data_IF_489062538784
#
_entry.id   IF_489062538784
#
_cell.length_a   1.000
_cell.length_b   1.000
_cell.length_c   1.000
_cell.angle_alpha   90.00
_cell.angle_beta   90.00
_cell.angle_gamma   90.00
#
_symmetry.space_group_name_H-M   'P 1'
#
loop_
_entity.id
_entity.type
_entity.pdbx_description
1 polymer ?
#
# COMPACT_ATOMS: atom_id res chain seq x y z
N UNK A 1 11.70 -16.71 -57.30
CA UNK A 1 11.23 -16.09 -56.65
C UNK A 1 10.23 -14.98 -56.25
N UNK A 2 9.11 -15.68 -56.34
CA UNK A 2 7.93 -14.68 -56.43
C UNK A 2 7.89 -13.09 -55.70
N UNK A 3 6.96 -12.37 -56.59
CA UNK A 3 6.93 -11.06 -56.02
C UNK A 3 5.63 -11.36 -55.01
N UNK A 4 5.96 -10.38 -53.95
CA UNK A 4 4.70 -10.12 -52.97
C UNK A 4 4.06 -9.10 -53.49
N UNK A 5 3.10 -9.23 -53.24
CA UNK A 5 1.68 -8.60 -54.19
C UNK A 5 1.84 -7.13 -53.12
N UNK A 6 2.08 -6.36 -53.54
CA UNK A 6 2.31 -4.79 -52.87
C UNK A 6 0.97 -4.19 -51.40
N UNK A 7 -0.02 -4.89 -52.17
CA UNK A 7 -1.35 -4.89 -51.18
C UNK A 7 -1.43 -6.10 -49.84
N UNK A 8 -0.50 -7.05 -50.21
CA UNK A 8 -0.13 -7.90 -48.82
C UNK A 8 0.96 -7.75 -47.67
N UNK A 9 1.41 -6.48 -48.60
CA UNK A 9 2.52 -5.95 -47.87
C UNK A 9 1.74 -4.69 -46.69
N UNK A 10 0.93 -4.11 -46.94
CA UNK A 10 0.39 -2.88 -46.98
C UNK A 10 -0.83 -3.92 -45.72
N UNK A 11 -1.19 -4.91 -45.55
CA UNK A 11 -2.30 -5.74 -44.94
C UNK A 11 -1.51 -5.93 -43.77
N UNK A 12 -0.55 -6.58 -44.38
CA UNK A 12 0.92 -7.42 -42.90
C UNK A 12 1.21 -6.35 -42.41
N UNK A 13 1.52 -4.97 -42.51
CA UNK A 13 2.72 -4.00 -41.68
C UNK A 13 0.95 -3.04 -41.03
N UNK A 14 -0.05 -3.20 -41.80
CA UNK A 14 -1.15 -2.55 -40.47
C UNK A 14 -1.09 -3.84 -38.99
N UNK A 15 -1.73 -5.27 -39.93
CA UNK A 15 -1.92 -6.26 -38.69
C UNK A 15 -0.77 -6.02 -38.09
N UNK A 16 0.95 -6.35 -37.94
CA UNK A 16 1.84 -6.13 -37.27
C UNK A 16 1.60 -4.94 -36.64
N UNK A 17 1.36 -3.46 -36.79
CA UNK A 17 1.56 -2.10 -36.18
C UNK A 17 -0.23 -2.40 -34.78
N UNK A 18 -1.55 -3.10 -35.45
CA UNK A 18 -2.31 -3.71 -34.50
C UNK A 18 -1.80 -4.47 -33.73
N UNK A 19 -0.93 -5.18 -33.66
CA UNK A 19 -0.59 -6.50 -32.87
C UNK A 19 0.40 -5.67 -32.01
N UNK A 20 1.29 -4.66 -32.23
CA UNK A 20 2.25 -3.54 -31.52
C UNK A 20 1.29 -3.04 -30.60
N UNK A 21 0.22 -2.19 -31.00
CA UNK A 21 -0.59 -0.64 -30.07
C UNK A 21 -1.60 -2.33 -29.04
N UNK A 22 -1.51 -3.59 -29.50
CA UNK A 22 -2.38 -4.26 -28.77
C UNK A 22 -1.75 -5.33 -27.45
N UNK A 23 -0.11 -5.36 -27.73
CA UNK A 23 0.62 -5.93 -26.67
C UNK A 23 1.55 -4.26 -25.72
N UNK A 24 1.12 -3.05 -26.18
CA UNK A 24 1.70 -2.15 -25.41
C UNK A 24 0.53 -1.69 -24.86
N UNK A 25 -1.09 -1.31 -25.17
CA UNK A 25 -2.05 -1.75 -24.38
C UNK A 25 -2.23 -2.82 -23.14
N UNK A 26 -1.59 -3.36 -23.38
CA UNK A 26 -1.92 -4.93 -22.14
C UNK A 26 -1.14 -4.35 -21.00
N UNK A 27 0.16 -3.63 -21.15
CA UNK A 27 1.14 -3.85 -20.32
C UNK A 27 1.21 -2.66 -19.59
N UNK A 28 0.14 -1.41 -20.00
CA UNK A 28 0.61 -0.15 -18.89
C UNK A 28 -0.04 -0.22 -17.37
N UNK A 29 0.77 -0.63 -16.52
CA UNK A 29 0.09 -0.60 -15.10
C UNK A 29 -0.53 0.92 -15.10
N UNK A 30 -1.81 1.13 -14.50
CA UNK A 30 -2.23 2.47 -14.94
C UNK A 30 -2.19 3.27 -13.50
N UNK A 31 -1.37 4.17 -13.62
CA UNK A 31 -1.34 5.51 -12.58
C UNK A 31 -1.98 5.83 -11.81
N UNK A 32 -2.15 6.12 -10.79
CA UNK A 32 -3.30 6.32 -10.03
C UNK A 32 -2.87 7.66 -9.39
N UNK A 33 -4.00 8.82 -9.04
CA UNK A 33 -3.55 10.04 -8.21
C UNK A 33 -4.34 10.25 -7.42
N UNK A 34 -4.06 9.90 -5.53
CA UNK A 34 -5.39 10.10 -4.48
C UNK A 34 -4.69 11.34 -3.72
N UNK A 35 -6.25 11.88 -3.55
CA UNK A 35 -5.97 12.77 -2.54
C UNK A 35 -6.37 12.47 -1.20
N UNK A 36 -5.45 12.90 0.32
CA UNK A 36 -5.84 12.41 1.38
C UNK A 36 -4.44 12.85 1.88
N UNK A 37 -4.95 12.96 3.41
CA UNK A 37 -4.70 13.09 4.17
C UNK A 37 -2.91 11.87 4.84
N UNK A 38 -2.19 11.72 5.57
CA UNK A 38 -0.93 11.20 5.47
C UNK A 38 -1.40 10.99 7.35
N UNK A 39 -1.33 9.61 7.80
CA UNK A 39 -1.07 9.30 9.02
C UNK A 39 -0.18 8.41 9.09
N UNK A 40 0.64 8.72 10.12
CA UNK A 40 1.58 7.86 10.58
C UNK A 40 0.73 6.93 12.30
N UNK A 41 1.49 5.43 11.47
CA UNK A 41 1.28 4.26 12.62
C UNK A 41 2.76 4.11 12.95
N UNK A 42 2.96 4.20 14.47
CA UNK A 42 4.43 3.75 14.75
C UNK A 42 4.39 3.52 16.66
N UNK A 43 5.15 2.82 17.19
CA UNK A 43 5.28 2.46 18.52
C UNK A 43 5.41 4.10 19.37
N UNK A 44 4.44 3.67 20.60
CA UNK A 44 4.45 4.73 21.49
C UNK A 44 5.75 4.34 22.31
N UNK A 45 6.17 5.17 22.83
CA UNK A 45 7.40 5.47 24.16
C UNK A 45 7.02 3.98 25.57
N UNK A 46 5.97 3.23 25.01
CA UNK A 46 5.64 2.21 26.00
C UNK A 46 5.64 1.16 25.15
N UNK A 47 6.11 1.21 23.60
CA UNK A 47 6.20 -0.26 22.77
C UNK A 47 5.08 -0.45 22.03
N UNK A 48 3.75 0.08 22.56
CA UNK A 48 2.02 0.06 21.75
C UNK A 48 2.28 0.94 20.48
N UNK A 49 1.49 -0.01 19.78
CA UNK A 49 1.66 0.75 18.53
C UNK A 49 0.21 1.68 18.70
N UNK A 50 0.93 3.10 17.90
CA UNK A 50 -0.29 4.36 17.96
C UNK A 50 -0.24 5.37 16.83
N UNK A 51 -1.76 5.73 16.45
CA UNK A 51 -1.84 6.45 15.08
C UNK A 51 -1.60 8.22 15.51
N UNK A 52 -0.81 8.61 14.75
CA UNK A 52 -0.48 10.12 14.54
C UNK A 52 -1.17 10.67 13.59
N UNK A 53 -1.84 11.62 13.17
CA UNK A 53 -1.77 12.45 11.84
C UNK A 53 -1.41 13.80 12.14
N UNK A 54 -0.68 14.29 13.28
CA UNK A 54 -0.27 15.13 13.48
C UNK A 54 1.89 14.42 14.15
N UNK A 55 2.41 14.72 13.19
CA UNK A 55 4.24 13.93 12.84
C UNK A 55 4.94 14.76 12.43
N UNK A 56 6.07 15.28 13.05
CA UNK A 56 7.18 15.93 12.09
C UNK A 56 7.60 14.86 11.07
N UNK A 57 8.50 13.58 12.43
CA UNK A 57 8.89 12.45 11.64
C UNK A 57 7.80 11.34 11.91
N UNK A 58 7.61 10.05 10.72
CA UNK A 58 7.31 9.15 11.47
C UNK A 58 8.25 7.98 11.23
N UNK A 59 8.04 7.74 13.07
CA UNK A 59 9.12 6.57 13.45
C UNK A 59 8.63 5.24 12.80
N UNK A 60 7.50 5.07 12.57
CA UNK A 60 6.58 4.02 11.87
C UNK A 60 6.44 3.42 10.63
N UNK A 61 5.48 3.33 10.15
CA UNK A 61 4.52 3.47 9.10
C UNK A 61 3.97 4.56 8.61
N UNK A 62 3.72 5.03 6.95
CA UNK A 62 3.49 5.99 6.77
C UNK A 62 1.76 5.52 5.89
N UNK A 63 0.57 5.84 6.23
CA UNK A 63 -0.64 5.47 5.29
C UNK A 63 -1.29 6.73 5.23
N UNK A 64 -1.53 7.02 3.51
CA UNK A 64 -2.82 7.75 2.83
C UNK A 64 -4.03 7.49 3.84
N UNK A 65 -4.65 8.38 3.90
CA UNK A 65 -6.34 8.43 4.08
C UNK A 65 -7.24 9.20 3.04
N UNK A 66 -7.83 8.71 2.58
CA UNK A 66 -8.56 9.56 1.12
C UNK A 66 -9.66 9.87 1.60
N UNK A 67 -10.48 11.11 0.75
CA UNK A 67 -11.82 11.67 1.30
C UNK A 67 -12.77 10.80 1.34
N UNK A 68 -12.63 9.40 1.46
CA UNK A 68 -13.61 8.48 0.99
C UNK A 68 -13.62 7.48 2.53
N UNK A 69 -12.35 8.16 3.07
CA UNK A 69 -12.10 7.36 4.38
C UNK A 69 -11.10 5.89 3.89
N UNK A 70 -10.43 5.76 2.74
CA UNK A 70 -10.19 4.56 2.61
C UNK A 70 -8.63 4.59 2.99
N UNK A 71 -8.18 3.56 3.61
CA UNK A 71 -6.87 3.54 3.56
C UNK A 71 -5.75 2.86 3.12
N UNK A 72 -4.94 3.42 2.61
CA UNK A 72 -3.73 3.28 1.46
C UNK A 72 -2.37 2.87 2.61
N UNK A 73 -1.78 2.02 2.21
CA UNK A 73 -0.50 1.54 2.89
C UNK A 73 -0.07 1.66 1.34
N UNK A 74 1.34 3.16 1.84
CA UNK A 74 1.95 3.33 1.00
C UNK A 74 3.70 2.65 0.97
N UNK A 75 4.38 2.37 -0.53
CA UNK A 75 5.27 2.18 -0.39
C UNK A 75 5.94 2.88 -1.79
N UNK A 76 7.37 2.66 -1.71
CA UNK A 76 8.17 3.53 -2.48
C UNK A 76 9.73 3.77 -2.66
N UNK A 77 10.39 4.60 -3.08
CA UNK A 77 11.74 4.66 -3.21
C UNK A 77 12.02 5.50 -2.26
N UNK A 78 13.01 5.22 -0.89
CA UNK A 78 13.39 6.29 0.15
C UNK A 78 13.10 8.05 -0.42
N UNK A 79 13.65 8.45 -1.27
CA UNK A 79 13.61 9.67 -1.29
C UNK A 79 12.49 10.02 -1.91
N UNK A 80 11.23 8.98 -2.25
CA UNK A 80 9.85 9.90 -2.23
C UNK A 80 9.14 9.63 -1.09
N UNK A 81 9.45 8.42 -0.21
CA UNK A 81 9.02 8.67 1.23
C UNK A 81 9.28 9.68 1.60
N UNK A 82 10.35 9.86 2.20
CA UNK A 82 11.01 11.16 2.86
C UNK A 82 10.75 12.37 2.28
N UNK A 83 10.28 12.36 0.87
CA UNK A 83 9.39 13.44 0.85
C UNK A 83 8.00 13.84 1.23
N UNK A 84 7.60 12.54 1.47
CA UNK A 84 6.11 12.47 2.20
C UNK A 84 6.06 12.21 3.44
N UNK A 85 7.12 12.47 4.17
CA UNK A 85 7.61 12.29 5.17
C UNK A 85 7.86 13.84 6.01
N UNK A 86 8.49 14.49 4.99
CA UNK A 86 9.11 15.74 5.74
C UNK A 86 7.82 17.37 4.77
N UNK A 87 7.35 16.37 4.43
CA UNK A 87 5.61 17.34 3.63
C UNK A 87 4.96 18.20 5.17
N UNK A 88 4.46 19.21 4.91
CA UNK A 88 4.14 19.86 6.02
C UNK A 88 2.80 18.77 6.02
N UNK A 89 2.15 18.84 7.32
CA UNK A 89 0.79 17.49 7.55
C UNK A 89 -0.51 18.82 7.67
N UNK A 90 0.28 20.22 8.36
CA UNK A 90 -0.76 21.08 8.53
C UNK A 90 -0.72 22.33 8.05
N UNK A 91 -1.49 23.31 7.97
CA UNK A 91 -1.39 24.69 7.15
C UNK A 91 -2.74 25.30 8.03
N UNK A 92 -1.59 26.13 8.47
CA UNK A 92 -3.09 27.84 9.86
C UNK A 92 -4.02 26.52 10.28
N UNK A 93 -3.26 25.83 11.22
CA UNK A 93 -4.51 24.94 11.94
C UNK A 93 -5.32 23.31 11.40
N UNK A 94 -4.89 23.31 10.04
CA UNK A 94 -5.91 22.44 9.37
C UNK A 94 -5.09 21.22 8.69
N UNK A 95 -5.55 20.04 8.82
CA UNK A 95 -5.10 18.95 8.52
C UNK A 95 -4.76 18.85 6.56
N UNK A 96 -3.12 19.08 6.41
CA UNK A 96 -3.24 19.31 4.84
C UNK A 96 -3.37 17.52 3.75
N UNK A 97 -4.45 18.07 3.04
CA UNK A 97 -3.98 16.95 1.57
C UNK A 97 -3.23 17.00 1.16
N UNK A 98 -2.99 15.64 0.84
CA UNK A 98 -1.56 15.30 0.07
C UNK A 98 -1.94 14.50 -1.40
N UNK A 99 -1.34 14.79 -2.42
CA UNK A 99 -1.56 14.18 -3.58
C UNK A 99 -0.58 12.79 -3.92
N UNK A 100 -1.03 12.04 -3.71
CA UNK A 100 0.06 10.79 -3.98
C UNK A 100 -0.26 9.76 -5.44
N UNK A 101 0.63 10.07 -5.91
CA UNK A 101 0.93 9.28 -7.46
C UNK A 101 1.35 7.81 -7.17
N UNK A 102 0.87 7.20 -7.77
CA UNK A 102 1.34 5.50 -7.72
C UNK A 102 0.73 4.57 -8.59
N UNK A 103 0.85 3.32 -8.46
CA UNK A 103 0.26 1.97 -8.56
C UNK A 103 -0.31 1.58 -7.57
N UNK A 104 -2.01 0.74 -7.80
CA UNK A 104 -2.09 0.64 -6.75
C UNK A 104 -2.14 -1.55 -6.60
N UNK A 105 -1.99 -1.67 -6.01
CA UNK A 105 -1.75 -3.46 -5.77
C UNK A 105 -1.92 -3.98 -4.51
N UNK A 106 -1.96 -5.23 -4.51
CA UNK A 106 -2.89 -5.75 -3.32
C UNK A 106 -4.01 -5.89 -3.91
N UNK A 107 -4.75 -6.63 -2.54
CA UNK A 107 -6.69 -6.75 -2.86
C UNK A 107 -7.22 -5.38 -2.36
N UNK A 108 -8.70 -5.49 -2.32
CA UNK A 108 -9.43 -3.75 -2.22
C UNK A 108 -9.48 -4.18 -0.66
N UNK A 109 -9.42 -4.91 -0.22
CA UNK A 109 -9.22 -5.44 1.64
C UNK A 109 -7.88 -4.75 2.30
N UNK A 110 -6.70 -4.70 1.31
CA UNK A 110 -5.93 -4.12 1.94
C UNK A 110 -5.45 -3.61 0.82
N UNK A 111 -5.37 -2.15 0.65
CA UNK A 111 -4.97 -1.52 -0.63
C UNK A 111 -3.76 -1.11 0.04
N UNK A 112 -2.70 -1.15 -0.94
CA UNK A 112 -1.44 -0.54 -0.93
C UNK A 112 -1.37 0.04 -2.35
N UNK A 113 -0.62 1.39 -2.49
CA UNK A 113 -0.42 2.17 -3.16
C UNK A 113 1.10 1.82 -2.97
N UNK A 114 2.04 1.91 -4.75
CA UNK A 114 3.02 2.11 -4.75
C UNK A 114 3.46 3.21 -5.54
N UNK A 115 4.31 4.30 -4.61
CA UNK A 115 3.82 5.41 -4.69
C UNK A 115 5.65 6.18 -5.84
N UNK A 116 5.68 6.80 -6.09
CA UNK A 116 6.84 6.86 -7.22
C UNK A 116 7.70 6.41 -8.44
N UNK A 117 6.59 5.10 -8.69
CA UNK A 117 7.77 4.26 -9.33
C UNK A 117 6.29 3.47 -9.90
N UNK A 118 6.59 3.19 -11.43
CA UNK A 118 5.81 1.40 -12.20
C UNK A 118 6.40 0.93 -11.72
N UNK A 119 7.78 0.59 -11.80
CA UNK A 119 8.18 -1.01 -10.64
C UNK A 119 8.83 -0.72 -9.73
N UNK A 120 7.82 -1.23 -8.99
CA UNK A 120 8.88 -2.43 -8.13
C UNK A 120 8.30 -3.79 -7.92
N UNK A 121 8.35 -4.56 -8.45
CA UNK A 121 8.11 -6.36 -8.31
C UNK A 121 9.06 -6.37 -7.52
N UNK A 122 8.71 -7.19 -6.08
CA UNK A 122 9.04 -8.01 -5.10
C UNK A 122 10.50 -8.98 -6.05
N UNK A 123 11.70 -8.50 -5.80
CA UNK A 123 12.78 -9.66 -5.81
C UNK A 123 12.84 -9.96 -4.26
N UNK A 124 12.19 -9.53 -3.06
CA UNK A 124 12.51 -9.61 -1.70
C UNK A 124 12.39 -11.15 -1.42
N UNK A 125 13.47 -11.78 -1.06
CA UNK A 125 14.09 -12.90 -0.30
C UNK A 125 12.51 -13.48 0.24
N UNK A 126 11.93 -14.27 0.46
CA UNK A 126 10.38 -14.93 1.24
C UNK A 126 11.09 -14.99 2.40
N UNK A 127 10.42 -14.14 3.77
CA UNK A 127 10.65 -13.97 5.07
C UNK A 127 10.17 -14.73 5.46
N UNK A 128 10.09 -15.37 6.76
CA UNK A 128 9.18 -15.63 7.95
C UNK A 128 9.60 -14.90 8.86
N UNK A 129 8.18 -14.40 9.63
CA UNK A 129 8.79 -12.82 10.18
C UNK A 129 7.50 -12.61 11.51
N UNK A 130 8.13 -12.76 12.64
CA UNK A 130 7.34 -13.24 13.80
C UNK A 130 6.26 -11.50 14.25
N UNK A 131 5.49 -11.51 14.78
CA UNK A 131 4.66 -9.96 15.49
C UNK A 131 3.03 -10.11 16.03
N UNK A 132 2.76 -8.83 15.82
CA UNK A 132 1.79 -8.83 16.57
C UNK A 132 0.89 -8.26 14.97
N UNK A 133 -0.44 -8.91 14.94
CA UNK A 133 -1.00 -8.49 13.71
C UNK A 133 -2.04 -6.80 14.43
N UNK A 134 -2.43 -6.12 13.71
CA UNK A 134 -3.33 -4.88 14.36
C UNK A 134 -4.12 -4.70 12.27
N UNK A 135 -5.38 -4.34 12.53
CA UNK A 135 -6.10 -4.08 11.59
C UNK A 135 -6.61 -2.28 12.13
N UNK A 136 -6.65 -1.13 11.21
CA UNK A 136 -6.46 -0.09 10.89
C UNK A 136 -7.95 0.40 10.49
N UNK A 137 -8.74 0.82 11.35
CA UNK A 137 -10.03 1.48 11.29
C UNK A 137 -10.60 2.96 10.99
N UNK A 138 -11.28 3.03 10.02
CA UNK A 138 -11.61 4.83 10.57
C UNK A 138 -12.60 4.45 11.86
N UNK A 139 -12.74 5.26 12.52
CA UNK A 139 -13.90 5.50 13.95
C UNK A 139 -14.95 6.27 13.41
N UNK A 140 -15.94 6.45 13.33
CA UNK A 140 -17.01 6.85 12.70
C UNK A 140 -17.99 7.52 14.05
N UNK A 141 -17.34 6.81 15.31
CA UNK A 141 -18.04 7.37 16.16
C UNK A 141 -17.72 9.04 16.61
N UNK A 142 -16.66 10.06 16.23
CA UNK A 142 -16.41 11.10 16.26
C UNK A 142 -16.76 12.17 15.20
N UNK A 143 -17.32 13.30 16.00
CA UNK A 143 -17.11 14.55 14.87
C UNK A 143 -16.16 14.75 13.93
N UNK A 144 -14.75 14.56 14.54
CA UNK A 144 -13.57 14.44 13.65
C UNK A 144 -12.99 13.54 13.32
N UNK A 145 -12.65 12.99 12.59
CA UNK A 145 -12.03 11.69 11.37
C UNK A 145 -10.54 11.00 13.13
N UNK A 146 -11.41 9.93 13.47
CA UNK A 146 -10.33 9.20 14.24
C UNK A 146 -10.22 7.94 13.98
N UNK A 147 -8.88 7.13 14.13
CA UNK A 147 -8.91 5.85 13.97
C UNK A 147 -8.39 5.11 14.78
N UNK A 148 -8.89 3.76 14.40
CA UNK A 148 -8.56 2.38 15.84
C UNK A 148 -8.16 2.01 15.16
N UNK A 149 -6.97 1.60 16.23
CA UNK A 149 -5.68 0.07 15.90
C UNK A 149 -6.76 -0.63 16.81
N UNK A 150 -6.56 -2.46 16.35
CA UNK A 150 -7.29 -3.42 17.32
C UNK A 150 -6.50 -4.40 16.65
N UNK A 151 -6.40 -5.50 17.50
CA UNK A 151 -5.25 -6.81 17.52
C UNK A 151 -6.97 -7.94 17.39
N UNK A 152 -7.93 -7.66 17.40
CA UNK A 152 -9.23 -8.33 16.85
C UNK A 152 -9.47 -8.79 15.42
N UNK A 153 -9.91 -10.22 15.14
CA UNK A 153 -10.63 -10.60 13.67
C UNK A 153 -11.32 -8.90 13.33
N UNK A 154 -11.21 -9.03 12.08
CA UNK A 154 -11.11 -7.17 10.94
C UNK A 154 -12.33 -8.07 9.89
N UNK A 155 -12.68 -9.22 9.79
CA UNK A 155 -13.37 -9.49 8.25
C UNK A 155 -14.21 -8.91 8.49
N UNK A 156 -15.26 -8.39 9.23
CA UNK A 156 -16.88 -7.51 8.92
C UNK A 156 -16.58 -6.25 8.62
N UNK A 157 -15.42 -5.24 9.22
CA UNK A 157 -15.61 -3.93 9.00
C UNK A 157 -14.42 -3.65 7.79
N UNK A 158 -15.30 -2.47 6.78
CA UNK A 158 -14.73 -2.40 5.53
C UNK A 158 -14.65 -0.64 5.55
N UNK A 159 -13.78 -0.08 4.90
CA UNK A 159 -12.61 0.20 4.66
C UNK A 159 -11.62 -0.07 5.70
N UNK A 160 -10.25 -0.84 6.01
CA UNK A 160 -9.29 -0.96 6.57
C UNK A 160 -7.83 -1.04 6.21
N UNK A 161 -6.71 -1.11 6.69
CA UNK A 161 -5.63 -1.32 7.10
C UNK A 161 -4.81 -2.69 7.62
N UNK A 162 -4.42 -3.51 7.09
CA UNK A 162 -3.67 -4.36 8.07
C UNK A 162 -2.01 -3.38 8.25
N UNK A 163 -1.19 -4.19 9.66
CA UNK A 163 0.02 -3.92 9.96
C UNK A 163 0.46 -5.05 10.84
N UNK A 164 1.76 -5.57 10.86
CA UNK A 164 2.24 -6.01 12.07
C UNK A 164 3.30 -5.47 12.46
N UNK A 165 3.12 -5.40 14.11
CA UNK A 165 3.97 -5.16 15.02
C UNK A 165 4.87 -6.00 15.28
N UNK A 166 6.35 -5.68 15.00
CA UNK A 166 7.49 -7.22 15.56
C UNK A 166 7.90 -6.47 16.55
N UNK A 167 8.60 -7.88 17.09
CA UNK A 167 9.39 -7.74 18.49
C UNK A 167 10.32 -6.61 18.62
N UNK A 168 10.87 -6.13 17.54
CA UNK A 168 11.75 -5.10 17.13
C UNK A 168 11.43 -3.80 17.17
N UNK A 169 9.91 -3.47 17.24
CA UNK A 169 9.07 -2.39 17.03
C UNK A 169 8.89 -2.01 16.03
N UNK A 170 9.53 -2.81 15.19
CA UNK A 170 9.01 -2.33 13.35
C UNK A 170 7.57 -2.42 13.24
N UNK A 171 6.73 -1.32 12.93
CA UNK A 171 5.89 -1.48 11.72
C UNK A 171 5.79 -1.70 10.42
N UNK A 172 4.94 -3.15 9.80
CA UNK A 172 5.14 -3.41 8.83
C UNK A 172 3.75 -3.95 8.27
N UNK A 173 3.19 -2.44 7.48
CA UNK A 173 2.47 -2.90 6.22
C UNK A 173 1.85 -4.33 5.73
N UNK A 174 1.13 -4.81 6.19
CA UNK A 174 0.54 -6.55 5.41
C UNK A 174 -0.38 -6.36 4.03
N UNK A 175 0.28 -6.71 2.78
CA UNK A 175 -0.48 -7.04 1.52
C UNK A 175 -0.66 -8.59 1.21
N UNK A 176 -1.39 -8.50 0.03
CA UNK A 176 -1.66 -9.94 -0.67
C UNK A 176 -2.52 -10.14 -1.26
N UNK A 177 -2.91 -10.92 -1.74
CA UNK A 177 -3.88 -12.14 -2.49
C UNK A 177 -5.34 -12.10 -1.43
N UNK A 178 -5.91 -12.32 -2.00
CA UNK A 178 -7.42 -11.91 -1.90
C UNK A 178 -7.48 -13.07 -0.30
N UNK A 179 -7.12 -14.52 -0.92
CA UNK A 179 -7.17 -15.47 -0.10
C UNK A 179 -6.08 -15.28 1.86
N UNK A 180 -5.51 -14.82 1.23
CA UNK A 180 -4.20 -14.17 2.41
C UNK A 180 -4.49 -13.33 3.23
N UNK A 181 -5.31 -12.57 2.14
CA UNK A 181 -5.93 -11.11 3.87
C UNK A 181 -6.81 -11.58 4.19
N UNK A 182 -8.21 -12.59 3.67
CA UNK A 182 -8.89 -13.08 4.14
C UNK A 182 -8.86 -13.67 5.59
N UNK A 183 -7.26 -14.68 5.06
CA UNK A 183 -6.88 -15.27 6.65
C UNK A 183 -6.47 -14.58 7.64
N UNK A 184 -5.63 -13.44 7.60
CA UNK A 184 -5.15 -12.52 7.99
C UNK A 184 -6.48 -12.01 8.63
N UNK A 185 -7.32 -11.22 8.26
CA UNK A 185 -8.47 -11.02 8.65
C UNK A 185 -9.48 -11.70 9.83
N UNK A 186 -9.53 -13.38 9.71
CA UNK A 186 -10.03 -13.67 10.33
C UNK A 186 -9.39 -14.68 11.41
N UNK A 187 -8.14 -14.15 10.91
CA UNK A 187 -7.34 -15.33 12.71
C UNK A 187 -7.45 -14.51 13.62
N UNK A 188 -8.18 -15.56 14.54
CA UNK A 188 -8.72 -15.74 15.98
C UNK A 188 -7.20 -15.69 17.29
N UNK A 189 -6.22 -15.97 16.71
CA UNK A 189 -4.52 -15.59 17.13
C UNK A 189 -3.85 -14.43 16.33
N UNK A 190 -3.59 -13.33 17.20
CA UNK A 190 -3.25 -12.18 16.55
C UNK A 190 -2.09 -11.71 17.00
N UNK A 191 -1.28 -12.43 18.44
CA UNK A 191 0.08 -12.31 19.08
C UNK A 191 1.06 -13.06 18.73
N UNK A 192 2.30 -12.86 18.64
CA UNK A 192 3.44 -14.11 18.44
C UNK A 192 3.09 -14.66 16.93
N UNK A 193 2.36 -13.97 16.11
CA UNK A 193 1.85 -15.13 14.99
C UNK A 193 3.55 -15.21 14.12
N UNK A 194 3.30 -16.07 13.25
CA UNK A 194 4.41 -15.70 11.87
C UNK A 194 3.80 -15.58 10.59
N UNK A 195 4.48 -14.86 10.37
CA UNK A 195 3.61 -14.25 8.81
C UNK A 195 4.62 -15.09 7.64
N UNK A 196 4.45 -15.07 6.35
CA UNK A 196 5.42 -15.52 5.47
C UNK A 196 5.13 -14.63 4.32
N UNK A 197 6.28 -13.94 3.31
CA UNK A 197 5.73 -13.60 2.68
C UNK A 197 7.28 -12.85 2.33
N UNK A 198 7.55 -11.76 0.87
CA UNK A 198 8.57 -11.19 1.02
C UNK A 198 7.68 -9.74 1.05
N UNK A 199 9.57 -9.29 1.98
CA UNK A 199 9.87 -8.25 2.58
C UNK A 199 10.23 -7.05 2.04
N UNK A 200 9.64 -6.25 1.81
CA UNK A 200 9.96 -5.11 0.65
C UNK A 200 9.50 -3.28 1.26
N UNK A 201 10.34 -2.19 0.34
CA UNK A 201 9.49 -1.25 0.73
C UNK A 201 10.66 0.11 1.03
N UNK A 202 10.73 0.83 1.79
CA UNK A 202 11.46 1.94 2.29
C UNK A 202 11.63 1.92 4.04
N UNK A 203 12.40 2.65 4.67
CA UNK A 203 12.38 3.73 5.89
C UNK A 203 10.90 4.06 5.73
N UNK A 204 10.24 4.15 7.19
CA UNK A 204 8.88 4.44 6.89
C UNK A 204 7.49 4.22 5.98
N UNK A 205 7.60 3.18 5.39
CA UNK A 205 7.06 2.72 4.10
C UNK A 205 7.20 0.97 4.16
N UNK A 206 7.30 0.13 4.77
CA UNK A 206 8.03 -1.04 4.41
C UNK A 206 6.35 -1.81 4.97
N UNK A 207 6.21 -3.09 3.89
CA UNK A 207 5.60 -4.01 3.66
C UNK A 207 6.13 -5.19 3.95
N UNK A 208 5.05 -6.27 4.01
CA UNK A 208 5.07 -7.50 3.60
C UNK A 208 3.95 -7.65 2.46
N UNK A 209 3.99 -8.41 1.47
CA UNK A 209 3.69 -9.24 0.66
C UNK A 209 3.19 -10.89 0.47
N UNK A 210 2.22 -10.94 1.41
CA UNK A 210 1.65 -12.49 1.54
C UNK A 210 1.97 -13.67 0.25
N UNK A 211 2.43 -14.27 0.49
CA UNK A 211 2.94 -15.64 -0.25
C UNK A 211 1.96 -16.66 -0.16
#
# INVERSE_FOLDING_TARGET
MGKVDRRFQGILLIAVSLLFVGIYSLSALESHNIEGYLICIAPDDNGNIKIEAEFTECAGNIALVNLENEIYTISGTQNYIDKLNDAPKRRMGVLMDQNVTGTLHGHKRALHMMAGSSKYIDEGKTEKIKGTIYCLFPDYKKSYMNYKLTNKPCYSARPHAHFLHTEDNEIIAITGSEEHIKHVESATERKDVYLTGSISGSKYSRYINLK
#
